data_IF_994291921832
#
_entry.id   IF_994291921832
#
_cell.length_a   1.000
_cell.length_b   1.000
_cell.length_c   1.000
_cell.angle_alpha   90.00
_cell.angle_beta   90.00
_cell.angle_gamma   90.00
#
_symmetry.space_group_name_H-M   'P 1'
#
loop_
_entity.id
_entity.type
_entity.pdbx_description
1 polymer ?
#
# COMPACT_ATOMS: atom_id res chain seq x y z
N UNK A 1 21.21 -4.52 -5.59
CA UNK A 1 19.92 -3.41 -5.48
C UNK A 1 20.63 -2.23 -4.68
N UNK A 2 20.41 -1.23 -4.82
CA UNK A 2 20.74 0.32 -3.64
C UNK A 2 20.31 0.19 -2.73
N UNK A 3 20.31 0.02 -1.51
CA UNK A 3 20.10 -0.55 -0.33
C UNK A 3 19.64 1.19 0.25
N UNK A 4 19.08 2.04 -0.02
CA UNK A 4 18.77 3.12 0.31
C UNK A 4 17.94 3.27 1.36
N UNK A 5 18.08 3.70 2.32
CA UNK A 5 17.32 3.74 3.51
C UNK A 5 15.81 4.14 3.69
N UNK A 6 14.82 2.94 3.23
CA UNK A 6 13.61 3.53 3.10
C UNK A 6 12.78 4.44 4.35
N UNK A 7 11.63 4.99 3.90
CA UNK A 7 11.09 5.83 4.68
C UNK A 7 10.43 5.05 5.41
N UNK A 8 9.83 5.35 6.59
CA UNK A 8 8.91 5.01 7.28
C UNK A 8 7.76 5.23 7.10
N UNK A 9 6.67 4.25 7.32
CA UNK A 9 5.42 4.81 7.03
C UNK A 9 4.84 5.82 7.95
N UNK A 10 3.91 7.20 7.58
CA UNK A 10 3.74 7.36 8.72
C UNK A 10 2.41 7.20 9.17
N UNK A 11 1.58 7.98 10.04
CA UNK A 11 0.53 7.40 10.83
C UNK A 11 -0.62 8.67 10.61
N UNK A 12 -1.49 8.66 9.97
CA UNK A 12 -2.90 9.06 9.84
C UNK A 12 -3.69 8.97 10.76
N UNK A 13 -4.82 10.24 10.95
CA UNK A 13 -5.67 10.15 12.14
C UNK A 13 -7.26 10.47 11.39
N UNK A 14 -7.12 10.53 10.32
CA UNK A 14 -8.39 10.43 9.11
C UNK A 14 -7.89 9.13 8.15
N UNK A 15 -9.13 9.06 7.70
CA UNK A 15 -8.69 8.01 6.13
C UNK A 15 -8.16 9.05 5.42
N UNK A 16 -9.16 10.07 5.20
CA UNK A 16 -8.84 11.05 4.45
C UNK A 16 -7.85 11.69 3.93
N UNK A 17 -6.84 11.57 5.19
CA UNK A 17 -5.58 12.02 5.42
C UNK A 17 -4.50 10.66 4.23
N UNK A 18 -5.17 9.71 4.52
CA UNK A 18 -4.51 8.68 4.26
C UNK A 18 -4.97 8.12 2.86
N UNK A 19 -6.11 8.60 2.37
CA UNK A 19 -6.39 8.89 0.94
C UNK A 19 -5.65 9.73 -0.08
N UNK A 20 -5.34 10.89 0.42
CA UNK A 20 -4.63 11.48 -0.43
C UNK A 20 -2.88 11.52 -0.29
N UNK A 21 -2.94 10.94 0.48
CA UNK A 21 -1.02 9.98 0.75
C UNK A 21 -0.71 8.83 0.10
N UNK A 22 -2.00 8.12 -0.03
CA UNK A 22 -2.33 6.72 -1.19
C UNK A 22 -2.04 7.65 -2.73
N UNK A 23 -2.92 8.25 -2.62
CA UNK A 23 -3.03 8.98 -4.01
C UNK A 23 -1.87 9.73 -4.89
N UNK A 24 -0.49 10.26 -3.77
CA UNK A 24 0.24 11.44 -4.30
C UNK A 24 1.51 10.68 -4.01
N UNK A 25 2.06 9.99 -3.21
CA UNK A 25 3.42 9.09 -2.70
C UNK A 25 3.42 8.43 -3.75
N UNK A 26 5.01 8.05 -3.83
CA UNK A 26 5.65 7.04 -4.44
C UNK A 26 5.46 6.09 -3.46
N UNK A 27 5.28 4.99 -2.98
CA UNK A 27 4.91 4.22 -2.10
C UNK A 27 6.43 2.78 -2.30
N UNK A 28 7.24 3.23 -3.34
CA UNK A 28 7.71 2.56 -3.17
C UNK A 28 9.24 2.83 -3.14
N UNK A 29 9.30 4.08 -2.31
CA UNK A 29 10.42 4.81 -1.30
C UNK A 29 10.04 4.39 0.30
N UNK A 30 8.86 3.90 0.65
CA UNK A 30 8.49 3.48 2.20
C UNK A 30 8.94 1.69 2.65
N UNK A 31 9.34 1.95 3.59
CA UNK A 31 8.99 0.52 3.98
C UNK A 31 7.81 -0.22 4.43
N UNK A 32 7.77 -1.29 3.64
CA UNK A 32 6.52 -1.78 3.65
C UNK A 32 6.62 -3.15 4.30
N UNK A 33 7.60 -3.38 5.06
CA UNK A 33 8.19 -4.88 5.55
C UNK A 33 7.15 -5.32 6.52
N UNK A 34 6.50 -4.01 7.46
CA UNK A 34 5.18 -4.67 8.57
C UNK A 34 4.24 -4.75 7.65
N UNK A 35 3.50 -4.53 6.29
CA UNK A 35 2.35 -5.05 6.12
C UNK A 35 2.19 -6.12 5.52
N UNK A 36 1.32 -6.82 6.09
CA UNK A 36 0.62 -8.01 4.94
C UNK A 36 0.26 -8.10 3.92
N UNK A 37 1.36 -9.08 2.82
CA UNK A 37 0.54 -8.86 1.61
C UNK A 37 -0.74 -9.76 1.19
N UNK A 38 -2.01 -9.12 0.61
CA UNK A 38 -2.62 -9.27 0.60
C UNK A 38 -2.89 -9.70 -1.03
N UNK A 39 -3.21 -11.19 -1.25
CA UNK A 39 -3.74 -11.57 -2.79
C UNK A 39 -5.05 -11.55 -2.88
N UNK A 40 -5.72 -11.11 -4.47
CA UNK A 40 -7.00 -11.19 -4.29
C UNK A 40 -7.01 -11.54 -5.66
N UNK A 41 -8.53 -12.46 -5.83
CA UNK A 41 -8.67 -13.41 -7.49
C UNK A 41 -9.93 -12.86 -7.39
N UNK A 42 -9.98 -12.79 -8.87
CA UNK A 42 -11.33 -13.21 -8.91
C UNK A 42 -12.52 -13.54 -9.06
N UNK A 43 -13.48 -13.29 -8.88
CA UNK A 43 -14.51 -14.94 -8.89
C UNK A 43 -14.65 -15.24 -10.20
N UNK A 44 -15.00 -16.79 -9.94
CA UNK A 44 -15.62 -17.23 -11.13
C UNK A 44 -16.73 -16.65 -11.79
N UNK A 45 -16.79 -16.43 -13.17
CA UNK A 45 -18.06 -16.26 -13.78
C UNK A 45 -19.04 -16.89 -13.59
N UNK A 46 -19.75 -16.62 -13.33
CA UNK A 46 -21.77 -17.07 -13.20
C UNK A 46 -22.21 -18.03 -14.42
N UNK A 47 -21.75 -19.07 -14.63
CA UNK A 47 -22.22 -19.20 -15.81
C UNK A 47 -23.96 -19.73 -15.05
N UNK A 48 -24.96 -19.29 -15.83
CA UNK A 48 -26.52 -19.45 -15.48
C UNK A 48 -26.95 -20.86 -16.88
#
# INVERSE_FOLDING_TARGET
>A
MKTSKLKQMPVFKTDEEAENFVDTADLTDYDLTGFKSVHFEFLPKEVS
#
